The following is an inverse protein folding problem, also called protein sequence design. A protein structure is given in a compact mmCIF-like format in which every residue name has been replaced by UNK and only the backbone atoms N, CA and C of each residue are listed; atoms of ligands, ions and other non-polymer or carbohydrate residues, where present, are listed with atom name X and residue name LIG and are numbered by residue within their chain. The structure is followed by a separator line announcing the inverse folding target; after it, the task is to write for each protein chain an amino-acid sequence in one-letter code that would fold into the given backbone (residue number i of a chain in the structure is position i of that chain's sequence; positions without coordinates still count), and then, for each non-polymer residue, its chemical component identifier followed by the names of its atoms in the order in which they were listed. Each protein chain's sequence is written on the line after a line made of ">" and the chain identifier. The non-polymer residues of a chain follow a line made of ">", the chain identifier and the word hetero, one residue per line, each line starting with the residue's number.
data_IF_767201706843
#
_entry.id   IF_767201706843
#
_cell.length_a   1.000
_cell.length_b   1.000
_cell.length_c   1.000
_cell.angle_alpha   90.00
_cell.angle_beta   90.00
_cell.angle_gamma   90.00
#
_symmetry.space_group_name_H-M   'P 1'
#
loop_
_entity.id
_entity.type
_entity.pdbx_description
1 polymer ?
#
# COMPACT_ATOMS: atom_id res chain seq x y z
N UNK A 1 4.69 -34.78 -48.68
CA UNK A 1 4.17 -34.04 -47.26
C UNK A 1 2.79 -33.88 -46.82
N UNK A 2 2.54 -34.66 -46.08
CA UNK A 2 1.16 -34.98 -45.28
C UNK A 2 0.40 -33.45 -44.98
N UNK A 3 0.30 -32.25 -46.10
CA UNK A 3 -0.54 -31.17 -45.82
C UNK A 3 -1.45 -31.49 -44.78
N UNK A 4 -2.26 -32.73 -44.86
CA UNK A 4 -3.27 -32.05 -43.73
C UNK A 4 -3.05 -32.99 -42.43
N UNK A 5 -2.40 -34.00 -42.07
CA UNK A 5 -2.12 -33.98 -40.75
C UNK A 5 -1.04 -32.51 -40.35
N UNK A 6 -0.49 -32.07 -41.12
CA UNK A 6 0.46 -30.66 -40.45
C UNK A 6 -0.47 -29.54 -39.95
N UNK A 7 -1.71 -29.41 -40.56
CA UNK A 7 -2.99 -28.61 -40.76
C UNK A 7 -3.75 -28.70 -39.56
N UNK A 8 -3.82 -30.38 -38.93
CA UNK A 8 -4.70 -30.36 -37.69
C UNK A 8 -3.48 -30.12 -36.52
N UNK A 9 -2.47 -30.88 -36.84
CA UNK A 9 -1.59 -30.32 -35.69
C UNK A 9 -1.53 -28.85 -35.39
N UNK A 10 -1.56 -27.81 -36.26
CA UNK A 10 -1.19 -26.58 -35.53
C UNK A 10 -2.37 -25.78 -35.66
N UNK A 11 -3.91 -26.54 -35.36
CA UNK A 11 -4.79 -26.32 -35.26
C UNK A 11 -5.45 -26.61 -33.83
N UNK A 12 -4.45 -27.69 -33.08
CA UNK A 12 -4.50 -28.12 -32.20
C UNK A 12 -3.13 -27.60 -30.89
N UNK A 13 -2.17 -26.85 -31.60
CA UNK A 13 -1.07 -26.57 -30.56
C UNK A 13 -1.42 -25.08 -30.42
N UNK A 14 -2.36 -24.64 -31.54
CA UNK A 14 -3.10 -23.20 -31.45
C UNK A 14 -3.74 -23.10 -29.89
N UNK A 15 -4.63 -24.13 -30.70
CA UNK A 15 -5.94 -24.48 -29.07
C UNK A 15 -5.12 -24.59 -27.82
N UNK A 16 -4.28 -25.08 -27.50
CA UNK A 16 -3.55 -25.61 -25.94
C UNK A 16 -2.99 -24.52 -25.75
N UNK A 17 -2.01 -23.34 -27.14
CA UNK A 17 -1.94 -22.35 -26.58
C UNK A 17 -2.98 -21.23 -26.09
N UNK A 18 -3.87 -20.85 -26.51
CA UNK A 18 -5.40 -20.57 -26.33
C UNK A 18 -5.62 -20.81 -24.67
N UNK A 19 -5.85 -22.43 -24.27
CA UNK A 19 -5.78 -22.36 -23.22
C UNK A 19 -4.74 -22.06 -22.13
N UNK A 20 -3.79 -22.42 -22.47
CA UNK A 20 -2.84 -21.79 -21.51
C UNK A 20 -2.54 -20.26 -20.85
N UNK A 21 -2.98 -19.51 -22.56
CA UNK A 21 -3.16 -17.87 -22.23
C UNK A 21 -4.52 -17.49 -21.19
N UNK A 22 -5.13 -18.42 -21.74
CA UNK A 22 -6.66 -17.94 -20.53
C UNK A 22 -6.46 -18.81 -19.01
N UNK A 23 -5.58 -19.52 -19.12
CA UNK A 23 -5.02 -19.70 -17.50
C UNK A 23 -4.73 -19.07 -16.70
N UNK A 24 -3.18 -18.70 -17.34
CA UNK A 24 -2.49 -17.56 -17.11
C UNK A 24 -3.49 -15.90 -16.50
N UNK A 25 -4.02 -15.66 -17.69
CA UNK A 25 -5.15 -14.72 -17.00
C UNK A 25 -6.25 -15.03 -15.82
N UNK A 26 -6.62 -16.07 -15.19
CA UNK A 26 -7.16 -16.48 -14.31
C UNK A 26 -6.79 -16.65 -13.26
N UNK A 27 -5.62 -17.41 -13.39
CA UNK A 27 -4.74 -17.20 -12.02
C UNK A 27 -3.99 -16.20 -12.00
N UNK A 28 -3.55 -14.75 -13.05
CA UNK A 28 -3.30 -13.47 -12.57
C UNK A 28 -4.63 -12.44 -12.03
N UNK A 29 -5.65 -12.81 -12.50
CA UNK A 29 -7.07 -12.32 -11.94
C UNK A 29 -7.05 -12.77 -10.06
N UNK A 30 -6.63 -13.87 -10.25
CA UNK A 30 -7.17 -15.02 -8.19
C UNK A 30 -5.85 -14.32 -7.73
N UNK A 31 -5.07 -14.39 -8.12
CA UNK A 31 -3.74 -13.20 -7.60
C UNK A 31 -4.14 -11.99 -7.14
N UNK A 32 -4.11 -11.18 -7.82
CA UNK A 32 -5.01 -10.10 -7.38
C UNK A 32 -6.32 -9.90 -6.09
N UNK A 33 -6.72 -10.51 -7.05
CA UNK A 33 -8.11 -10.65 -5.62
C UNK A 33 -7.66 -11.24 -4.39
N UNK A 34 -6.77 -12.07 -4.13
CA UNK A 34 -6.32 -12.70 -2.79
C UNK A 34 -5.56 -11.31 -2.36
N UNK A 35 -4.54 -11.04 -3.27
CA UNK A 35 -3.60 -10.00 -3.01
C UNK A 35 -4.42 -8.50 -2.42
N UNK A 36 -5.17 -8.29 -2.82
CA UNK A 36 -6.36 -7.31 -2.45
C UNK A 36 -7.04 -7.66 -1.12
N UNK A 37 -7.68 -9.27 -0.92
CA UNK A 37 -7.90 -9.35 0.54
C UNK A 37 -7.49 -9.22 1.45
N UNK A 38 -6.49 -9.83 0.83
CA UNK A 38 -5.30 -9.65 2.15
C UNK A 38 -4.73 -8.16 2.68
N UNK A 39 -5.02 -7.64 1.93
CA UNK A 39 -3.96 -6.40 2.20
C UNK A 39 -5.68 -5.47 2.95
N UNK A 40 -7.00 -5.74 2.81
CA UNK A 40 -7.95 -5.11 2.88
C UNK A 40 -7.98 -5.59 5.02
N UNK A 41 -7.72 -7.16 4.92
CA UNK A 41 -7.66 -7.46 6.17
C UNK A 41 -6.64 -7.07 7.59
N UNK A 42 -5.56 -6.32 6.28
CA UNK A 42 -4.38 -6.26 7.02
C UNK A 42 -5.04 -4.18 7.83
N UNK A 43 -5.70 -3.66 6.76
CA UNK A 43 -6.17 -2.73 7.11
C UNK A 43 -6.70 -2.66 8.64
N UNK A 44 -6.42 -2.22 9.56
CA UNK A 44 -7.15 -2.08 10.49
C UNK A 44 -7.72 -0.39 10.15
N UNK A 45 -9.12 -0.44 10.50
CA UNK A 45 -9.86 0.77 10.94
C UNK A 45 -9.41 1.34 11.87
N UNK A 46 -8.69 2.68 12.36
CA UNK A 46 -8.07 3.12 13.24
C UNK A 46 -8.93 4.32 12.92
N UNK A 47 -9.83 4.58 14.02
CA UNK A 47 -10.62 6.00 13.72
C UNK A 47 -9.68 7.01 14.68
N UNK A 48 -9.52 7.87 13.91
CA UNK A 48 -9.18 9.41 14.40
C UNK A 48 -10.38 10.61 14.66
N UNK A 49 -9.62 10.86 15.77
CA UNK A 49 -10.64 12.17 16.28
C UNK A 49 -9.75 13.83 16.18
N UNK A 50 -10.94 14.48 16.21
CA UNK A 50 -10.15 15.76 16.08
C UNK A 50 -9.54 16.67 16.87
N UNK A 51 -8.20 16.61 17.20
CA UNK A 51 -7.61 17.29 18.33
C UNK A 51 -6.36 16.22 18.74
N UNK A 52 -6.17 14.71 18.06
CA UNK A 52 -5.40 13.75 17.86
C UNK A 52 -3.91 14.14 17.50
N UNK A 53 -3.08 13.90 18.23
CA UNK A 53 -1.58 14.20 17.49
C UNK A 53 -1.04 12.80 16.89
N UNK A 54 -0.89 13.01 15.27
CA UNK A 54 -0.29 12.18 15.20
C UNK A 54 0.76 12.04 14.24
N UNK A 55 1.48 11.05 14.06
CA UNK A 55 2.81 11.09 12.72
C UNK A 55 2.34 10.96 11.23
N UNK A 56 2.89 11.48 10.58
CA UNK A 56 3.05 11.30 9.18
C UNK A 56 4.06 10.39 8.84
N UNK A 57 3.38 9.67 7.74
CA UNK A 57 4.37 8.52 7.23
C UNK A 57 4.73 8.96 5.79
N UNK A 58 6.27 9.37 5.45
CA UNK A 58 6.87 9.21 4.24
C UNK A 58 6.88 8.37 3.21
N UNK A 59 5.52 8.30 2.78
CA UNK A 59 5.32 6.90 1.90
C UNK A 59 6.12 7.00 0.30
N UNK A 60 7.17 8.13 0.28
CA UNK A 60 8.13 8.28 -1.19
C UNK A 60 9.20 7.41 -0.67
N UNK A 61 9.17 6.49 -1.75
CA UNK A 61 10.49 5.28 -1.81
C UNK A 61 12.04 6.35 -2.18
N UNK A 62 12.53 6.35 -0.29
CA UNK A 62 13.86 7.02 -0.77
C UNK A 62 14.89 5.62 -0.04
N UNK A 63 15.05 5.21 -1.47
CA UNK A 63 16.45 4.49 -1.08
C UNK A 63 17.45 5.25 -0.71
N UNK A 64 17.73 4.77 0.51
CA UNK A 64 18.79 5.52 1.84
C UNK A 64 19.99 4.66 1.52
N UNK A 65 21.23 5.16 1.07
CA UNK A 65 22.54 4.97 0.95
C UNK A 65 23.48 4.69 1.82
N UNK A 66 22.68 4.59 3.04
CA UNK A 66 23.45 4.89 4.48
C UNK A 66 22.70 4.66 5.39
N UNK A 67 22.49 5.06 6.79
CA UNK A 67 22.14 4.70 7.72
C UNK A 67 20.35 5.03 7.51
N UNK A 68 19.68 3.80 8.27
CA UNK A 68 17.89 4.06 8.45
C UNK A 68 17.42 4.83 8.81
N UNK A 69 17.16 6.05 7.99
CA UNK A 69 16.62 7.55 8.89
C UNK A 69 14.96 7.11 9.25
N UNK A 70 14.20 7.14 10.28
CA UNK A 70 12.90 7.53 10.42
C UNK A 70 11.60 7.79 9.68
N UNK A 71 10.96 7.07 8.83
CA UNK A 71 10.39 7.96 7.72
C UNK A 71 9.07 8.25 7.96
N UNK A 72 9.17 8.75 10.01
CA UNK A 72 8.00 9.29 10.25
C UNK A 72 8.41 10.78 10.31
N UNK A 73 7.41 11.88 9.91
CA UNK A 73 7.43 13.13 9.33
C UNK A 73 6.62 13.98 11.31
N UNK A 74 6.72 14.28 12.00
CA UNK A 74 6.89 15.35 12.91
C UNK A 74 5.24 15.25 13.17
N UNK A 75 5.35 15.70 14.65
CA UNK A 75 3.90 15.48 15.52
C UNK A 75 2.86 17.15 14.52
N UNK A 76 1.57 16.00 14.11
CA UNK A 76 1.22 16.87 13.39
C UNK A 76 -0.74 16.90 14.03
N UNK A 77 -1.82 17.76 14.44
CA UNK A 77 -2.79 17.46 15.04
C UNK A 77 -4.04 17.24 13.99
N UNK A 78 -4.61 16.79 14.37
CA UNK A 78 -5.90 16.11 13.49
C UNK A 78 -6.69 17.65 13.46
N UNK A 79 -7.42 17.96 12.54
CA UNK A 79 -8.17 19.38 12.70
C UNK A 79 -9.94 18.82 11.57
N UNK A 80 -9.70 17.67 10.95
CA UNK A 80 -10.90 17.28 10.95
C UNK A 80 -10.18 15.46 9.83
N UNK A 81 -11.57 14.87 10.15
CA UNK A 81 -11.53 13.78 9.82
C UNK A 81 -12.88 13.87 8.71
N UNK A 82 -12.85 13.26 7.97
CA UNK A 82 -13.84 12.94 6.38
C UNK A 82 -14.01 11.72 6.40
N UNK A 83 -15.82 11.78 6.27
CA UNK A 83 -16.25 10.60 5.88
C UNK A 83 -15.53 9.17 4.80
N UNK A 84 -14.55 9.92 4.27
CA UNK A 84 -14.08 8.71 3.40
C UNK A 84 -12.52 8.49 3.51
N UNK A 85 -12.40 8.62 4.88
CA UNK A 85 -11.09 8.51 5.36
C UNK A 85 -10.02 9.78 5.16
N UNK A 86 -10.22 10.54 4.66
CA UNK A 86 -9.06 11.38 4.15
C UNK A 86 -9.26 12.29 5.79
N UNK A 87 -8.30 12.66 6.08
CA UNK A 87 -7.93 13.61 7.52
C UNK A 87 -6.92 15.15 6.52
N UNK A 88 -7.71 15.86 7.51
CA UNK A 88 -6.87 16.85 7.51
C UNK A 88 -5.44 17.37 8.58
N UNK A 89 -4.35 17.75 8.54
CA UNK A 89 -3.56 17.49 9.88
C UNK A 89 -3.45 19.43 10.07
N UNK A 90 -3.14 19.57 10.81
CA UNK A 90 -2.44 20.80 10.89
C UNK A 90 -1.38 20.81 11.56
N UNK A 91 -0.21 21.58 11.20
CA UNK A 91 0.78 21.12 11.59
C UNK A 91 1.30 22.84 12.76
N UNK A 92 1.85 22.86 13.85
CA UNK A 92 1.93 23.61 15.02
C UNK A 92 3.19 24.80 14.41
N UNK A 93 3.56 24.51 13.30
CA UNK A 93 4.77 25.68 13.11
C UNK A 93 4.07 26.46 11.79
N UNK A 94 3.40 25.39 10.87
CA UNK A 94 2.99 26.95 9.43
C UNK A 94 1.40 26.47 9.62
N UNK A 95 0.51 27.93 9.20
CA UNK A 95 -0.86 27.58 9.52
C UNK A 95 -0.77 26.88 7.99
N UNK A 96 -0.14 26.12 7.52
CA UNK A 96 -0.79 25.10 6.32
C UNK A 96 -1.20 23.81 6.71
N UNK A 97 -2.26 23.68 5.98
CA UNK A 97 -3.44 22.61 6.30
C UNK A 97 -2.74 21.51 4.92
N UNK A 98 -2.59 19.97 5.62
CA UNK A 98 -2.35 18.79 5.05
C UNK A 98 -3.39 17.87 5.05
N UNK A 99 -3.68 17.58 3.83
CA UNK A 99 -4.43 16.11 3.20
C UNK A 99 -3.41 14.90 3.54
N UNK A 100 -4.31 14.15 3.99
CA UNK A 100 -3.62 12.98 4.30
C UNK A 100 -4.72 11.62 4.00
N UNK A 101 -4.14 10.56 3.08
CA UNK A 101 -5.29 9.74 3.73
C UNK A 101 -4.36 8.38 4.48
N UNK A 102 -3.17 8.59 4.85
CA UNK A 102 -2.15 7.73 5.30
C UNK A 102 -1.19 8.20 6.64
N UNK A 103 -2.04 7.45 7.65
CA UNK A 103 -1.89 7.89 9.17
C UNK A 103 -1.72 6.76 9.46
N UNK A 104 -0.76 6.43 10.39
CA UNK A 104 0.30 5.30 10.46
C UNK A 104 -0.07 4.79 12.38
N UNK A 105 0.40 6.11 12.83
CA UNK A 105 0.80 5.73 14.65
C UNK A 105 -0.11 7.26 15.32
N UNK A 106 -1.10 6.35 16.00
CA UNK A 106 -1.98 7.27 17.13
C UNK A 106 -1.07 7.05 18.53
N UNK A 107 0.24 7.35 18.80
CA UNK A 107 0.98 7.50 20.34
C UNK A 107 0.98 8.27 20.73
N UNK A 108 -0.22 8.83 22.13
CA UNK A 108 0.75 9.60 22.74
C UNK A 108 1.75 9.78 22.92
N UNK A 109 2.57 10.46 23.16
CA UNK A 109 4.56 10.62 23.63
C UNK A 109 4.31 10.30 24.77
N UNK A 110 4.74 9.08 24.60
CA UNK A 110 5.53 8.34 25.99
C UNK A 110 7.09 7.95 25.33
N UNK A 111 7.93 9.11 25.75
CA UNK A 111 9.02 9.10 25.27
C UNK A 111 9.68 8.00 25.78
N UNK A 112 10.36 7.13 25.06
CA UNK A 112 11.26 5.81 25.45
C UNK A 112 12.98 5.76 24.61
N UNK A 113 13.16 6.51 24.81
CA UNK A 113 14.95 6.37 24.80
C UNK A 113 15.39 5.26 24.98
N UNK A 114 15.52 3.78 23.61
CA UNK A 114 16.50 2.78 24.08
C UNK A 114 17.35 3.41 23.05
N UNK A 115 18.76 3.66 23.70
CA UNK A 115 19.64 3.60 22.86
C UNK A 115 20.45 2.61 22.83
N UNK A 116 20.22 1.68 22.33
CA UNK A 116 21.11 0.67 21.60
C UNK A 116 22.45 1.08 21.39
N UNK A 117 23.63 0.60 22.74
CA UNK A 117 24.82 0.67 22.37
C UNK A 117 25.34 -0.34 21.31
N UNK A 118 26.41 -0.55 20.09
CA UNK A 118 26.82 -1.12 19.62
C UNK A 118 28.79 -0.05 20.02
#
# INVERSE_FOLDING_TARGET
>A
MDLIRAGAKRCLDLNEMEELRNDAYINSKVAKQRMKRWHDQLISNKEFWKGQRVLLYDSRLHIFPGKLKSRWIGPFIIHQVHLNGVVELLNSKAHTLLKSMVIVSSHSLSHSSKKRRK
#
